data_IF_500994824570
#
_entry.id   IF_500994824570
#
_cell.length_a   1.000
_cell.length_b   1.000
_cell.length_c   1.000
_cell.angle_alpha   90.00
_cell.angle_beta   90.00
_cell.angle_gamma   90.00
#
_symmetry.space_group_name_H-M   'P 1'
#
loop_
_entity.id
_entity.type
_entity.pdbx_description
1 polymer ?
#
# COMPACT_ATOMS: atom_id res chain seq x y z
N UNK A 1 -0.80 -6.94 9.75
CA UNK A 1 -1.43 -5.88 9.47
C UNK A 1 -1.31 -4.84 7.99
N UNK A 2 -2.41 -4.56 7.04
CA UNK A 2 -2.69 -4.49 6.13
C UNK A 2 -2.33 -2.96 5.77
N UNK A 3 -1.55 -2.51 4.90
CA UNK A 3 -1.05 -1.28 4.71
C UNK A 3 -2.16 -0.12 4.26
N UNK A 4 -2.71 -0.87 3.37
CA UNK A 4 -3.99 -0.33 2.40
C UNK A 4 -4.98 -0.02 3.65
N UNK A 5 -5.42 -0.83 3.77
CA UNK A 5 -6.35 -0.65 5.50
C UNK A 5 -6.12 0.89 5.41
N UNK A 6 -5.16 1.32 6.36
CA UNK A 6 -4.78 2.43 7.18
C UNK A 6 -4.43 4.13 6.28
N UNK A 7 -4.51 3.60 4.89
CA UNK A 7 -4.07 4.45 3.78
C UNK A 7 -6.03 4.58 3.32
N UNK A 8 -6.82 3.95 3.39
CA UNK A 8 -7.99 4.11 3.02
C UNK A 8 -9.05 4.95 4.21
N UNK A 9 -8.74 4.78 5.35
CA UNK A 9 -9.28 5.83 6.36
C UNK A 9 -8.59 7.18 6.22
N UNK A 10 -7.59 7.52 5.76
CA UNK A 10 -7.58 8.61 5.84
C UNK A 10 -8.17 9.95 4.84
N UNK A 11 -9.13 10.62 5.22
CA UNK A 11 -9.84 11.21 4.67
C UNK A 11 -9.42 12.19 3.48
N UNK A 12 -7.79 12.18 3.55
CA UNK A 12 -6.98 14.11 3.23
C UNK A 12 -5.65 13.52 2.39
N UNK A 13 -5.40 13.96 1.81
CA UNK A 13 -4.12 14.13 1.18
C UNK A 13 -2.96 14.09 1.86
N UNK A 14 -2.01 13.11 1.69
CA UNK A 14 -0.89 12.75 2.91
C UNK A 14 0.50 13.54 2.44
N UNK A 15 0.51 14.24 3.39
CA UNK A 15 1.93 14.50 3.19
C UNK A 15 3.57 13.76 3.16
N UNK A 16 4.40 14.12 2.44
CA UNK A 16 5.99 13.36 2.75
C UNK A 16 6.30 12.85 3.91
N UNK A 17 5.92 13.25 5.36
CA UNK A 17 6.19 13.14 6.10
C UNK A 17 4.79 12.09 6.71
N UNK A 18 4.22 11.81 6.18
CA UNK A 18 3.14 10.76 6.42
C UNK A 18 3.40 9.61 5.89
N UNK A 19 3.92 9.97 4.61
CA UNK A 19 4.23 8.43 3.48
C UNK A 19 5.38 7.93 3.98
N UNK A 20 6.50 9.03 4.35
CA UNK A 20 7.97 8.29 4.84
C UNK A 20 7.73 6.76 5.64
N UNK A 21 7.02 7.09 6.57
CA UNK A 21 7.32 6.00 8.08
C UNK A 21 6.45 4.91 7.49
N UNK A 22 5.79 5.02 6.49
CA UNK A 22 4.74 3.88 5.82
C UNK A 22 5.53 2.83 4.72
N UNK A 23 6.67 3.96 3.94
CA UNK A 23 7.02 3.17 2.90
C UNK A 23 9.03 2.39 3.46
N UNK A 24 8.75 2.96 4.94
CA UNK A 24 9.86 2.66 5.46
C UNK A 24 11.26 3.48 4.70
N UNK A 25 11.38 4.80 4.42
CA UNK A 25 11.98 5.35 3.66
C UNK A 25 12.32 6.73 4.49
N UNK A 26 13.37 7.82 3.89
CA UNK A 26 13.56 8.88 4.32
C UNK A 26 12.25 10.15 3.47
N UNK A 27 12.39 11.40 4.09
CA UNK A 27 11.26 12.02 3.86
C UNK A 27 11.97 12.49 2.36
N UNK A 28 13.05 12.97 2.53
CA UNK A 28 14.21 13.29 1.49
C UNK A 28 13.57 12.43 0.42
N UNK A 29 13.52 11.15 0.45
CA UNK A 29 14.20 10.00 -0.28
C UNK A 29 12.14 10.08 -1.35
N UNK A 30 11.34 10.15 -0.79
CA UNK A 30 10.13 10.67 -0.91
C UNK A 30 10.27 11.79 -1.73
N UNK A 31 10.64 12.64 -1.79
CA UNK A 31 10.37 13.85 -2.56
C UNK A 31 10.99 13.46 -3.59
N UNK A 32 12.51 12.89 -3.56
CA UNK A 32 13.31 12.64 -4.91
C UNK A 32 12.09 11.71 -5.89
N UNK A 33 11.89 10.58 -5.07
CA UNK A 33 11.07 9.77 -5.68
C UNK A 33 9.70 10.25 -6.58
N UNK A 34 9.01 12.04 -6.28
CA UNK A 34 7.90 12.07 -6.32
C UNK A 34 8.38 12.72 -7.35
N UNK A 35 9.63 13.74 -7.34
CA UNK A 35 10.29 14.23 -8.57
C UNK A 35 10.62 13.92 -9.28
N UNK A 36 10.98 12.64 -9.36
CA UNK A 36 11.14 11.63 -10.40
C UNK A 36 10.00 10.70 -11.15
N UNK A 37 8.94 10.97 -10.58
CA UNK A 37 7.58 10.36 -11.24
C UNK A 37 7.31 8.72 -10.69
N UNK A 38 8.46 8.39 -9.26
CA UNK A 38 8.79 6.94 -9.13
C UNK A 38 7.19 6.56 -8.49
N UNK A 39 6.74 7.59 -7.65
CA UNK A 39 5.48 7.12 -7.00
C UNK A 39 4.12 8.21 -7.48
N UNK A 40 3.11 7.96 -6.84
CA UNK A 40 1.93 8.60 -7.36
C UNK A 40 1.63 9.85 -6.98
N UNK A 41 1.70 10.87 -7.05
CA UNK A 41 2.10 12.52 -6.69
C UNK A 41 1.37 13.69 -7.06
N UNK A 42 0.74 14.35 -6.35
CA UNK A 42 -0.08 15.37 -7.01
C UNK A 42 0.57 16.69 -6.47
N UNK A 43 0.99 17.31 -7.21
CA UNK A 43 2.02 18.85 -6.62
C UNK A 43 0.45 20.10 -6.78
N UNK A 44 0.10 20.71 -6.23
CA UNK A 44 -0.41 21.70 -5.46
C UNK A 44 0.68 22.94 -5.03
N UNK A 45 0.75 24.09 -6.15
CA UNK A 45 1.72 25.15 -5.94
C UNK A 45 2.88 24.61 -5.74
N UNK A 46 3.68 24.56 -4.56
CA UNK A 46 4.78 24.59 -4.21
C UNK A 46 4.78 23.00 -3.15
N UNK A 47 3.42 22.73 -3.09
CA UNK A 47 3.53 21.55 -2.39
C UNK A 47 3.20 20.31 -2.73
N UNK A 48 4.06 19.12 -2.36
CA UNK A 48 3.41 17.80 -2.74
C UNK A 48 2.72 17.00 -1.98
N UNK A 49 1.36 16.60 -2.63
CA UNK A 49 0.52 15.55 -1.66
C UNK A 49 0.62 14.18 -2.33
N UNK A 50 0.56 13.55 -1.26
CA UNK A 50 -0.03 12.12 -1.72
C UNK A 50 -1.38 11.34 -1.73
N UNK A 51 -2.20 11.00 -2.64
CA UNK A 51 -3.86 10.24 -2.46
C UNK A 51 -3.36 9.07 -1.51
N UNK A 52 -3.92 8.81 -0.83
CA UNK A 52 -3.80 7.28 -0.19
C UNK A 52 -4.07 6.50 -0.62
N UNK A 53 -5.51 6.56 -2.20
CA UNK A 53 -5.79 5.43 -2.69
C UNK A 53 -4.63 5.08 -3.94
N UNK A 54 -4.17 6.31 -4.64
CA UNK A 54 -3.68 6.14 -5.53
C UNK A 54 -1.65 5.36 -4.99
N UNK A 55 -1.95 5.64 -4.09
CA UNK A 55 -0.51 4.79 -3.13
C UNK A 55 -1.18 3.41 -3.00
N UNK A 56 -2.15 2.93 -2.43
CA UNK A 56 -2.63 1.80 -2.43
C UNK A 56 -2.51 0.93 -3.64
N UNK A 57 -3.03 1.81 -4.50
CA UNK A 57 -2.89 1.20 -5.66
C UNK A 57 -1.79 0.69 -6.13
N UNK A 58 -0.81 1.68 -6.33
CA UNK A 58 0.62 1.73 -6.46
C UNK A 58 1.36 0.44 -6.26
N UNK A 59 1.21 0.53 -4.78
CA UNK A 59 1.98 -0.86 -4.25
C UNK A 59 1.20 -1.78 -4.12
N UNK A 60 -0.14 -1.89 -4.64
CA UNK A 60 -0.75 -3.43 -4.72
C UNK A 60 0.15 -3.60 -6.08
N UNK A 61 0.37 -2.79 -7.13
CA UNK A 61 0.83 -3.08 -8.94
C UNK A 61 1.90 -3.83 -8.24
N UNK A 62 3.17 -3.05 -7.34
CA UNK A 62 4.57 -3.18 -7.51
C UNK A 62 5.02 -4.71 -6.33
N UNK A 63 3.80 -5.00 -5.77
CA UNK A 63 3.82 -6.02 -5.09
C UNK A 63 3.32 -7.37 -6.28
N UNK A 64 3.87 -7.57 -6.95
CA UNK A 64 3.54 -9.19 -7.95
C UNK A 64 3.40 -10.13 -7.11
N UNK A 65 2.63 -10.33 -5.64
CA UNK A 65 2.85 -12.15 -4.74
C UNK A 65 1.26 -11.60 -5.61
N UNK A 66 0.60 -12.72 -6.28
CA UNK A 66 -1.17 -12.84 -6.39
C UNK A 66 -1.46 -12.87 -4.90
N UNK A 67 -3.22 -12.54 -5.27
CA UNK A 67 -3.91 -12.21 -3.51
C UNK A 67 -3.56 -13.36 -2.94
N UNK A 68 -3.19 -13.00 -1.90
CA UNK A 68 -3.18 -14.30 -1.37
C UNK A 68 -4.61 -14.01 -0.63
N UNK A 69 -5.86 -13.89 -0.81
CA UNK A 69 -7.32 -14.77 -0.56
C UNK A 69 -7.40 -15.16 0.54
N UNK A 70 -7.67 -14.04 2.23
CA UNK A 70 -8.05 -14.33 3.20
C UNK A 70 -8.53 -15.25 3.30
N UNK A 71 -9.43 -16.16 2.80
CA UNK A 71 -10.11 -17.30 2.51
C UNK A 71 -9.38 -18.50 2.41
N UNK A 72 -8.31 -18.39 1.48
CA UNK A 72 -7.43 -19.63 1.35
C UNK A 72 -6.95 -20.44 2.43
N UNK A 73 -6.76 -20.19 4.04
CA UNK A 73 -6.70 -20.90 4.26
C UNK A 73 -7.24 -21.59 5.39
N UNK A 74 -8.70 -20.87 5.12
CA UNK A 74 -9.55 -22.12 5.70
C UNK A 74 -10.03 -23.04 4.93
N UNK A 75 -10.18 -23.31 3.48
CA UNK A 75 -10.43 -24.34 2.70
C UNK A 75 -8.93 -24.96 2.64
N UNK A 76 -7.66 -24.55 3.18
CA UNK A 76 -6.58 -26.15 2.95
C UNK A 76 -6.85 -26.77 4.45
N UNK A 77 -7.16 -26.60 5.62
CA UNK A 77 -7.83 -27.05 7.08
C UNK A 77 -8.63 -27.55 6.40
N UNK A 78 -9.70 -27.60 5.73
CA UNK A 78 -10.99 -28.85 5.48
C UNK A 78 -10.56 -29.81 4.93
N UNK A 79 -9.57 -29.64 3.28
CA UNK A 79 -9.39 -31.16 2.90
C UNK A 79 -8.50 -31.75 3.37
N UNK A 80 -7.95 -31.87 4.65
CA UNK A 80 -6.93 -32.49 4.76
C UNK A 80 -7.67 -33.26 6.06
N UNK A 81 -8.74 -32.94 6.53
CA UNK A 81 -9.58 -33.71 7.93
C UNK A 81 -10.59 -34.47 7.04
N UNK A 82 -11.16 -34.53 5.52
CA UNK A 82 -11.67 -35.66 5.28
C UNK A 82 -10.87 -36.59 4.09
N UNK A 83 -9.91 -36.69 4.30
CA UNK A 83 -8.84 -38.34 3.77
C UNK A 83 -8.73 -39.17 5.23
N UNK A 84 -9.52 -38.95 6.32
CA UNK A 84 -9.33 -40.02 7.51
C UNK A 84 -10.33 -41.05 7.83
N UNK A 85 -10.74 -40.77 7.05
CA UNK A 85 -12.40 -41.69 7.29
C UNK A 85 -12.61 -42.75 6.66
#
# INVERSE_FOLDING_TARGET
>A
MLIDQILEEKKGALKADDVAPILAVSVKQIYKMAANGEIPSLRIASSVRFDPHDLAVWLRARSSAPEIEPNARVSAVRSLVRQRS
#
